data_IF_300084041050
#
_entry.id   IF_300084041050
#
_cell.length_a   1.000
_cell.length_b   1.000
_cell.length_c   1.000
_cell.angle_alpha   90.00
_cell.angle_beta   90.00
_cell.angle_gamma   90.00
#
_symmetry.space_group_name_H-M   'P 1'
#
loop_
_entity.id
_entity.type
_entity.pdbx_description
1 polymer ?
#
# COMPACT_ATOMS: atom_id res chain seq x y z
N UNK A 1 -4.02 1.45 20.80
CA UNK A 1 -3.55 2.28 19.62
C UNK A 1 -4.08 3.41 19.73
N UNK A 2 -5.80 3.00 19.49
CA UNK A 2 -6.73 4.44 19.75
C UNK A 2 -6.31 5.62 20.28
N UNK A 3 -6.10 5.23 21.93
CA UNK A 3 -5.59 5.55 22.71
C UNK A 3 -4.50 6.48 22.80
N UNK A 4 -3.49 6.12 22.83
CA UNK A 4 -2.19 6.64 21.95
C UNK A 4 -1.81 7.07 21.13
N UNK A 5 -2.44 6.97 20.23
CA UNK A 5 -2.61 8.19 18.77
C UNK A 5 -3.46 9.16 19.06
N UNK A 6 -4.12 9.18 19.94
CA UNK A 6 -5.05 10.31 20.33
C UNK A 6 -6.07 10.59 18.81
N UNK A 7 -6.35 9.46 18.29
CA UNK A 7 -7.29 8.70 17.14
C UNK A 7 -8.76 9.57 18.25
N UNK A 8 -9.34 10.27 16.77
CA UNK A 8 -10.88 10.78 17.32
C UNK A 8 -12.25 10.09 16.60
N UNK A 9 -11.30 8.99 15.51
CA UNK A 9 -12.45 8.82 14.62
C UNK A 9 -12.04 7.00 14.64
N UNK A 10 -12.56 6.14 14.74
CA UNK A 10 -11.96 4.50 13.99
C UNK A 10 -12.93 4.10 13.26
N UNK A 11 -12.65 3.77 12.29
CA UNK A 11 -13.13 3.10 11.02
C UNK A 11 -12.81 2.08 10.85
N UNK A 12 -13.89 1.28 10.65
CA UNK A 12 -13.79 -0.34 10.49
C UNK A 12 -14.70 -0.80 8.94
N UNK A 13 -14.96 -2.21 8.83
CA UNK A 13 -15.96 -2.97 8.42
C UNK A 13 -17.09 -3.22 9.38
N UNK A 14 -18.04 -3.31 9.26
CA UNK A 14 -19.60 -3.82 9.79
C UNK A 14 -18.73 -5.07 10.34
N UNK A 15 -18.30 -5.44 10.21
CA UNK A 15 -18.29 -7.08 11.11
C UNK A 15 -17.58 -7.15 12.20
N UNK A 16 -16.51 -5.85 12.46
CA UNK A 16 -15.82 -5.51 13.49
C UNK A 16 -16.36 -4.65 14.07
N UNK A 17 -17.55 -3.91 14.21
CA UNK A 17 -17.97 -2.65 14.90
C UNK A 17 -18.46 -2.67 16.19
N UNK A 18 -19.03 -3.94 16.33
CA UNK A 18 -19.85 -4.47 17.73
C UNK A 18 -18.06 -4.84 18.41
N UNK A 19 -17.24 -5.45 17.90
CA UNK A 19 -15.92 -5.58 18.90
C UNK A 19 -15.21 -4.51 19.24
N UNK A 20 -15.08 -3.45 18.46
CA UNK A 20 -14.45 -2.23 18.51
C UNK A 20 -15.08 -0.81 19.05
N UNK A 21 -16.68 -1.42 19.40
CA UNK A 21 -17.35 -0.67 20.04
C UNK A 21 -16.90 -0.28 21.67
N UNK A 22 -16.39 -1.16 22.40
CA UNK A 22 -15.50 -0.59 23.37
C UNK A 22 -14.56 0.11 23.74
N UNK A 23 -13.25 -0.56 22.16
CA UNK A 23 -12.79 0.56 22.67
C UNK A 23 -12.88 1.75 21.73
N UNK A 24 -13.79 2.50 21.13
CA UNK A 24 -14.52 3.65 21.10
C UNK A 24 -15.08 4.34 21.97
N UNK A 25 -15.54 3.48 22.83
CA UNK A 25 -16.10 4.18 23.84
C UNK A 25 -15.14 4.69 25.30
N UNK A 26 -14.54 3.77 25.59
CA UNK A 26 -12.85 4.04 26.54
C UNK A 26 -12.51 4.92 26.34
N UNK A 27 -12.21 5.33 24.72
CA UNK A 27 -10.77 6.08 24.25
C UNK A 27 -11.73 7.74 23.87
N UNK A 28 -13.08 7.32 24.06
CA UNK A 28 -13.55 9.31 23.50
C UNK A 28 -13.70 9.24 21.68
N UNK A 29 -13.21 8.08 21.29
CA UNK A 29 -13.27 8.08 19.46
C UNK A 29 -14.84 7.67 19.26
N UNK A 30 -15.01 8.54 17.90
CA UNK A 30 -16.24 8.05 17.14
C UNK A 30 -16.11 6.53 16.53
N UNK A 31 -16.89 5.91 16.31
CA UNK A 31 -16.79 4.85 15.77
C UNK A 31 -17.82 4.82 14.26
N UNK A 32 -17.12 4.59 13.28
CA UNK A 32 -17.98 4.73 12.33
C UNK A 32 -17.33 3.16 11.20
N UNK A 33 -18.46 3.28 10.15
CA UNK A 33 -18.26 1.76 9.26
C UNK A 33 -18.36 2.18 7.79
N UNK A 34 -17.21 2.11 7.42
CA UNK A 34 -16.96 1.75 5.50
C UNK A 34 -16.71 0.58 5.57
N UNK A 35 -17.75 -0.31 4.25
CA UNK A 35 -17.59 -1.39 3.58
C UNK A 35 -17.06 -1.32 2.71
N UNK A 36 -16.45 -2.66 2.13
CA UNK A 36 -15.60 -2.97 0.46
C UNK A 36 -16.87 -2.19 -0.81
N UNK A 37 -17.79 -2.31 -0.50
CA UNK A 37 -19.02 -1.90 -1.12
C UNK A 37 -18.94 -0.16 -1.52
N UNK A 38 -18.28 0.76 -0.13
CA UNK A 38 -18.42 1.82 0.04
C UNK A 38 -19.77 2.15 1.11
N UNK A 39 -20.61 0.89 1.01
CA UNK A 39 -21.49 1.29 2.84
C UNK A 39 -21.09 1.57 3.36
N UNK A 40 -21.94 1.77 4.99
CA UNK A 40 -21.60 2.11 6.17
C UNK A 40 -21.62 3.33 7.06
N UNK A 41 -21.51 3.58 7.95
CA UNK A 41 -22.42 5.12 8.55
C UNK A 41 -21.49 6.54 8.49
N UNK A 42 -20.41 5.59 7.37
CA UNK A 42 -19.05 7.07 7.33
C UNK A 42 -19.70 7.31 5.93
N UNK A 43 -20.11 6.51 5.22
CA UNK A 43 -20.42 7.07 3.58
C UNK A 43 -22.12 7.73 4.02
N UNK A 44 -22.77 7.48 4.75
CA UNK A 44 -24.28 8.18 5.09
C UNK A 44 -23.67 9.69 5.49
N UNK A 45 -22.83 10.02 6.69
CA UNK A 45 -22.55 11.17 6.97
C UNK A 45 -22.01 12.01 6.09
N UNK A 46 -20.91 10.88 5.15
CA UNK A 46 -20.91 11.87 3.90
C UNK A 46 -21.50 12.17 2.88
N UNK A 47 -22.69 11.90 2.60
CA UNK A 47 -23.49 11.71 1.36
C UNK A 47 -23.79 13.85 1.63
N UNK A 48 -24.49 13.90 2.44
CA UNK A 48 -25.36 14.94 2.63
C UNK A 48 -23.72 16.80 2.96
N UNK A 49 -22.83 15.79 2.45
CA UNK A 49 -21.39 17.42 2.54
C UNK A 49 -21.19 17.99 1.02
N UNK A 50 -21.10 19.14 1.39
CA UNK A 50 -20.58 19.61 -0.25
C UNK A 50 -19.67 18.40 -0.51
N UNK A 51 -19.60 18.38 -2.06
CA UNK A 51 -18.47 17.79 -3.31
C UNK A 51 -17.17 18.75 -3.00
N UNK A 52 -17.33 19.89 -2.95
CA UNK A 52 -16.15 20.44 -2.61
C UNK A 52 -15.52 21.06 -1.06
N UNK A 53 -14.07 20.43 -1.25
CA UNK A 53 -13.40 20.74 0.31
C UNK A 53 -12.33 21.40 -0.01
N UNK A 54 -11.73 22.57 0.68
CA UNK A 54 -10.50 23.39 0.74
C UNK A 54 -9.33 21.98 1.02
N UNK A 55 -8.49 22.41 0.08
CA UNK A 55 -7.51 21.45 0.40
C UNK A 55 -6.45 22.09 1.78
N UNK A 56 -6.37 21.68 2.83
CA UNK A 56 -6.02 21.97 4.23
C UNK A 56 -3.92 22.31 3.85
N UNK A 57 -3.59 23.19 3.84
CA UNK A 57 -2.42 23.97 3.88
C UNK A 57 -1.56 23.08 5.12
N UNK A 58 -0.34 22.51 4.46
CA UNK A 58 0.59 21.40 5.66
C UNK A 58 1.83 22.16 5.40
N UNK A 59 2.94 21.93 6.25
CA UNK A 59 4.07 21.82 6.45
C UNK A 59 5.25 20.49 6.48
N UNK A 60 6.03 20.51 5.64
CA UNK A 60 6.87 19.54 5.81
C UNK A 60 7.15 18.56 7.60
N UNK A 61 6.96 19.58 8.23
CA UNK A 61 6.70 19.12 9.76
C UNK A 61 5.58 18.61 10.77
N UNK A 62 4.37 18.96 9.75
CA UNK A 62 3.27 18.33 10.37
C UNK A 62 3.32 16.62 9.91
N UNK A 63 2.45 16.41 11.02
CA UNK A 63 2.35 14.97 11.09
C UNK A 63 1.54 14.22 10.27
N UNK A 64 1.54 13.26 9.02
CA UNK A 64 0.87 12.70 8.22
C UNK A 64 0.40 11.23 8.39
N UNK A 65 0.90 10.24 9.56
CA UNK A 65 0.95 9.05 9.65
C UNK A 65 1.16 8.80 10.95
N UNK A 66 0.91 7.75 11.65
CA UNK A 66 1.47 6.82 12.71
C UNK A 66 1.29 5.60 12.27
N UNK A 67 2.69 4.79 12.27
CA UNK A 67 2.58 3.19 11.98
C UNK A 67 3.23 2.81 13.09
N UNK A 68 2.09 1.72 13.45
CA UNK A 68 2.87 0.92 14.98
C UNK A 68 3.84 -0.32 14.49
N UNK A 69 4.63 -0.03 14.78
CA UNK A 69 5.18 -1.97 14.85
C UNK A 69 5.44 -2.59 15.67
N UNK A 70 5.67 -3.74 15.77
CA UNK A 70 5.37 -4.83 17.09
C UNK A 70 6.74 -4.91 18.27
N UNK A 71 7.55 -3.85 18.12
CA UNK A 71 8.64 -3.35 19.06
C UNK A 71 9.47 -4.44 19.46
N UNK A 72 10.65 -4.77 19.44
CA UNK A 72 11.77 -5.65 19.96
C UNK A 72 11.14 -5.83 21.93
N UNK A 73 10.84 -4.71 22.30
CA UNK A 73 10.42 -4.76 23.54
C UNK A 73 9.02 -5.32 24.50
N UNK A 74 8.00 -5.92 23.67
CA UNK A 74 6.67 -6.44 23.75
C UNK A 74 5.53 -5.12 24.07
N UNK A 75 6.14 -3.53 23.44
CA UNK A 75 4.90 -2.60 23.46
C UNK A 75 5.49 -2.26 21.98
N UNK A 76 3.68 -2.02 21.55
CA UNK A 76 3.85 -1.96 20.19
C UNK A 76 4.55 -0.16 20.36
N UNK A 77 5.53 0.07 19.12
CA UNK A 77 5.86 1.51 19.28
C UNK A 77 5.42 2.56 17.46
N UNK A 78 4.61 3.46 17.91
CA UNK A 78 3.94 4.50 16.58
C UNK A 78 5.03 5.00 16.37
N UNK A 79 5.75 5.18 14.83
CA UNK A 79 6.61 5.61 14.23
C UNK A 79 5.71 6.78 13.73
N UNK A 80 5.80 7.97 13.90
CA UNK A 80 5.36 9.18 13.44
C UNK A 80 5.98 9.62 12.21
N UNK A 81 5.77 9.87 11.15
CA UNK A 81 5.79 10.28 9.80
C UNK A 81 5.17 11.08 9.61
N UNK A 82 5.75 12.33 9.33
CA UNK A 82 5.81 13.92 8.83
C UNK A 82 5.46 13.22 7.46
N UNK A 83 4.96 14.65 6.50
CA UNK A 83 4.54 14.78 4.89
C UNK A 83 5.73 15.26 4.59
N UNK A 84 7.21 15.66 5.22
CA UNK A 84 8.36 16.15 4.71
C UNK A 84 9.33 14.25 4.45
N UNK A 85 8.74 13.29 5.26
CA UNK A 85 8.94 11.80 5.48
C UNK A 85 8.48 11.61 4.87
N UNK A 86 7.29 11.45 4.27
CA UNK A 86 6.57 10.77 2.79
C UNK A 86 7.04 11.33 1.90
N UNK A 87 7.19 12.32 1.56
CA UNK A 87 8.11 13.21 0.54
C UNK A 87 9.06 12.91 -0.08
N UNK A 88 10.01 13.19 0.70
CA UNK A 88 11.60 12.97 0.34
C UNK A 88 11.77 11.61 0.24
N UNK A 89 10.96 10.45 1.05
CA UNK A 89 11.29 9.31 0.20
C UNK A 89 10.59 9.37 -0.79
N UNK A 90 9.75 9.52 -1.13
CA UNK A 90 8.89 9.48 -2.60
C UNK A 90 9.42 10.26 -3.90
N UNK A 91 9.88 11.38 -3.56
CA UNK A 91 10.85 11.64 -4.47
C UNK A 91 12.36 10.88 -4.86
N UNK A 92 12.53 10.69 -3.77
CA UNK A 92 13.98 9.97 -3.95
C UNK A 92 13.81 8.74 -4.71
N UNK A 93 12.90 7.88 -4.40
CA UNK A 93 12.63 6.66 -5.08
C UNK A 93 12.01 6.37 -6.27
N UNK A 94 11.28 7.77 -6.64
CA UNK A 94 10.95 8.01 -7.97
C UNK A 94 11.63 8.37 -9.06
N UNK A 95 12.67 8.85 -8.55
CA UNK A 95 14.08 9.24 -9.24
C UNK A 95 15.01 7.98 -9.43
N UNK A 96 15.75 7.46 -8.69
CA UNK A 96 16.14 5.86 -8.41
C UNK A 96 15.38 5.13 -9.27
N UNK A 97 14.16 4.71 -8.90
CA UNK A 97 13.43 4.14 -9.87
C UNK A 97 12.68 4.14 -11.51
N UNK A 98 12.66 5.62 -11.81
CA UNK A 98 12.65 6.41 -12.61
C UNK A 98 11.10 6.15 -13.56
N UNK A 99 10.63 6.40 -12.38
CA UNK A 99 8.60 6.29 -12.33
C UNK A 99 8.87 7.57 -13.36
N UNK A 100 7.52 7.32 -14.22
CA UNK A 100 6.99 8.09 -15.25
C UNK A 100 5.55 8.05 -15.16
N UNK A 101 4.67 8.72 -15.76
CA UNK A 101 3.52 9.11 -16.25
C UNK A 101 2.51 7.79 -16.85
N UNK A 102 3.97 7.41 -17.47
CA UNK A 102 3.60 5.92 -18.92
C UNK A 102 3.36 4.66 -17.71
N UNK A 103 4.20 4.80 -16.47
CA UNK A 103 3.96 3.82 -15.67
C UNK A 103 2.87 3.08 -15.61
N UNK A 104 2.61 1.97 -15.20
CA UNK A 104 1.35 0.69 -14.52
C UNK A 104 2.19 0.46 -13.77
N UNK A 105 1.62 0.43 -12.73
CA UNK A 105 2.02 -0.47 -11.84
C UNK A 105 1.03 -1.48 -11.20
N UNK A 106 1.84 -3.02 -11.13
CA UNK A 106 0.89 -3.98 -10.74
C UNK A 106 1.08 -4.06 -8.97
N UNK A 107 -0.03 -3.36 -8.89
CA UNK A 107 0.03 -3.38 -7.16
C UNK A 107 -0.89 -4.37 -6.37
N UNK A 108 -0.19 -5.41 -5.37
CA UNK A 108 -0.70 -6.40 -4.66
C UNK A 108 -0.70 -6.40 -3.31
N UNK A 109 0.23 -5.42 -2.94
CA UNK A 109 1.09 -5.01 -1.76
C UNK A 109 -0.51 -4.84 -1.07
N UNK A 110 -0.27 -5.06 0.32
CA UNK A 110 -1.57 -4.49 1.23
C UNK A 110 -1.22 -2.98 1.74
N UNK A 111 -2.27 -2.00 1.32
CA UNK A 111 -1.96 -0.91 1.99
C UNK A 111 -1.96 -0.31 3.37
N UNK A 112 -1.74 -1.31 4.13
CA UNK A 112 -2.32 -0.96 5.88
C UNK A 112 -0.57 -1.20 6.37
N UNK A 113 0.25 -1.62 5.33
CA UNK A 113 1.83 -1.70 5.30
C UNK A 113 2.59 -0.33 4.39
N UNK A 114 3.65 0.17 4.70
CA UNK A 114 4.58 0.91 4.88
C UNK A 114 4.77 1.20 3.05
N UNK A 115 5.03 -0.70 2.62
CA UNK A 115 5.32 -0.99 1.27
C UNK A 115 4.29 -0.31 0.58
N UNK A 116 3.04 -0.87 0.70
CA UNK A 116 1.65 -1.00 -0.11
C UNK A 116 1.64 0.73 -0.29
N UNK A 117 1.05 1.48 0.92
CA UNK A 117 0.24 2.69 0.84
C UNK A 117 1.67 3.43 0.79
N UNK A 118 2.98 3.69 1.39
CA UNK A 118 3.60 4.55 1.40
C UNK A 118 5.26 4.62 -0.12
N UNK A 119 5.04 3.49 0.13
CA UNK A 119 6.06 3.21 -1.33
C UNK A 119 5.40 3.06 -2.64
N UNK A 120 5.00 2.13 -2.88
CA UNK A 120 4.64 1.49 -4.42
C UNK A 120 2.86 2.70 -4.84
N UNK A 121 2.29 3.17 -3.78
CA UNK A 121 0.67 4.38 -3.94
C UNK A 121 1.51 5.51 -4.24
N UNK A 122 2.27 6.13 -3.19
CA UNK A 122 3.38 7.15 -3.36
C UNK A 122 3.60 7.81 -4.46
N UNK A 123 4.76 6.80 -5.30
CA UNK A 123 4.83 6.99 -5.72
C UNK A 123 4.47 6.95 -7.17
N UNK A 124 3.79 5.24 -6.81
CA UNK A 124 2.64 6.08 -8.37
C UNK A 124 1.92 7.07 -8.52
N UNK A 125 1.25 8.06 -7.40
CA UNK A 125 0.61 8.93 -7.62
C UNK A 125 1.51 10.17 -8.12
N UNK A 126 3.03 10.13 -6.88
CA UNK A 126 3.57 11.62 -7.43
C UNK A 126 4.22 11.76 -9.02
N UNK A 127 4.29 9.96 -9.87
CA UNK A 127 4.68 9.97 -11.16
C UNK A 127 3.37 10.30 -11.95
N UNK A 128 2.31 10.55 -11.57
CA UNK A 128 0.69 10.83 -12.23
C UNK A 128 0.59 9.38 -12.93
N UNK A 129 1.42 7.95 -12.60
CA UNK A 129 1.06 6.94 -13.34
C UNK A 129 0.29 5.96 -13.12
N UNK A 130 -0.26 5.18 -13.64
CA UNK A 130 -1.71 4.60 -13.37
C UNK A 130 -0.77 3.09 -12.08
N UNK A 131 -2.46 2.77 -11.89
CA UNK A 131 -2.34 1.52 -10.83
C UNK A 131 -3.04 0.56 -11.05
N UNK A 132 -2.65 -0.87 -11.53
CA UNK A 132 -3.57 -1.63 -11.64
C UNK A 132 -3.63 -2.48 -9.74
N UNK A 133 -4.77 -1.91 -9.17
CA UNK A 133 -4.65 -2.13 -8.20
C UNK A 133 -5.27 -3.87 -7.71
N UNK A 134 -4.58 -4.67 -7.29
CA UNK A 134 -5.04 -5.86 -6.76
C UNK A 134 -5.23 -6.31 -5.30
N UNK A 135 -6.51 -6.28 -4.70
CA UNK A 135 -6.55 -6.27 -3.17
C UNK A 135 -6.12 -7.20 -2.62
N UNK A 136 -5.55 -8.42 -2.81
CA UNK A 136 -4.65 -8.89 -2.88
C UNK A 136 -3.27 -9.87 -3.61
N UNK A 137 -2.65 -10.44 -3.24
CA UNK A 137 -1.93 -11.24 -4.29
C UNK A 137 -2.38 -12.77 -4.24
N UNK A 138 -2.64 -12.97 -6.02
CA UNK A 138 -3.05 -13.93 -6.28
C UNK A 138 -2.48 -14.50 -7.83
N UNK A 139 -1.72 -15.67 -8.13
CA UNK A 139 -1.34 -15.64 -9.00
C UNK A 139 -1.65 -15.59 -10.28
N UNK A 140 -3.12 -16.55 -10.73
CA UNK A 140 -3.46 -16.44 -11.73
C UNK A 140 -3.72 -14.58 -12.12
N UNK A 141 -4.39 -14.08 -10.69
CA UNK A 141 -4.76 -12.30 -11.08
C UNK A 141 -3.36 -11.81 -11.75
N UNK A 142 -2.41 -11.75 -11.25
CA UNK A 142 -1.10 -10.94 -11.24
C UNK A 142 -0.82 -11.60 -12.57
N UNK A 143 -0.02 -12.93 -13.45
CA UNK A 143 -0.42 -13.22 -14.91
C UNK A 143 -1.45 -12.69 -15.59
N UNK A 144 -2.66 -12.86 -15.98
CA UNK A 144 -3.35 -12.26 -16.54
C UNK A 144 -3.40 -10.68 -16.32
N UNK A 145 -2.68 -9.80 -15.36
CA UNK A 145 -2.94 -8.72 -15.67
C UNK A 145 -1.61 -7.75 -15.96
N UNK A 146 -0.43 -8.69 -15.95
CA UNK A 146 0.89 -8.47 -16.30
C UNK A 146 0.95 -8.03 -17.68
N UNK A 147 0.49 -8.17 -19.01
CA UNK A 147 0.61 -7.80 -19.81
C UNK A 147 -0.09 -6.31 -19.79
N UNK A 148 -0.50 -6.01 -19.24
CA UNK A 148 -0.99 -4.44 -18.79
C UNK A 148 -0.46 -3.59 -17.66
N UNK A 149 0.76 -3.94 -17.17
CA UNK A 149 1.50 -3.32 -16.29
C UNK A 149 3.07 -3.19 -17.27
N UNK A 150 3.80 -2.11 -16.43
CA UNK A 150 5.13 -2.01 -16.74
C UNK A 150 5.67 -1.92 -15.36
N UNK A 151 5.76 -2.18 -13.98
CA UNK A 151 6.45 -2.44 -13.07
C UNK A 151 5.57 -2.87 -12.21
N UNK A 152 6.04 -3.85 -11.22
CA UNK A 152 5.35 -4.62 -10.28
C UNK A 152 6.41 -4.05 -8.62
N UNK A 153 5.68 -4.24 -7.95
CA UNK A 153 6.55 -4.38 -6.62
C UNK A 153 5.52 -5.48 -5.33
N UNK A 154 6.58 -5.94 -5.06
CA UNK A 154 6.12 -7.41 -4.15
C UNK A 154 6.96 -7.92 -3.01
N UNK A 155 6.56 -8.09 -2.43
CA UNK A 155 7.72 -9.09 -1.13
C UNK A 155 8.46 -10.18 -1.58
N UNK A 156 9.36 -11.07 -1.30
CA UNK A 156 10.50 -12.25 -1.43
C UNK A 156 9.42 -13.22 -1.95
N UNK A 157 8.49 -13.60 -1.71
CA UNK A 157 7.06 -14.33 -1.66
C UNK A 157 6.11 -14.42 -2.89
N UNK A 158 6.53 -13.32 -3.55
CA UNK A 158 5.37 -13.05 -4.39
C UNK A 158 6.30 -13.80 -5.31
N UNK A 159 7.17 -13.20 -5.86
CA UNK A 159 8.31 -13.58 -6.80
C UNK A 159 8.71 -15.31 -6.46
N UNK A 160 8.30 -15.82 -5.71
CA UNK A 160 8.75 -17.28 -5.51
C UNK A 160 7.52 -17.99 -5.90
N UNK A 161 6.44 -17.75 -6.33
CA UNK A 161 5.31 -17.91 -6.11
C UNK A 161 5.11 -17.56 -8.11
N UNK A 162 5.37 -16.93 -8.42
CA UNK A 162 5.42 -16.85 -9.95
C UNK A 162 6.30 -17.56 -10.55
N UNK A 163 7.39 -17.75 -9.56
CA UNK A 163 8.59 -18.81 -10.71
C UNK A 163 8.05 -19.84 -10.65
N UNK A 164 6.99 -20.30 -9.69
CA UNK A 164 6.39 -21.83 -9.61
C UNK A 164 5.16 -22.05 -10.52
N UNK A 165 4.84 -20.72 -11.28
CA UNK A 165 3.75 -20.86 -12.49
C UNK A 165 4.51 -21.00 -13.45
N UNK A 166 4.25 -21.91 -14.40
CA UNK A 166 4.81 -22.27 -15.92
C UNK A 166 4.37 -21.28 -16.65
N UNK A 167 3.46 -20.41 -16.57
CA UNK A 167 3.00 -19.04 -17.50
C UNK A 167 3.79 -18.03 -16.96
N UNK A 168 4.31 -17.96 -16.39
CA UNK A 168 5.59 -16.70 -15.60
C UNK A 168 6.42 -17.08 -16.48
N UNK A 169 6.55 -16.24 -17.77
CA UNK A 169 7.37 -16.45 -18.76
C UNK A 169 8.30 -15.44 -19.20
N UNK A 170 9.67 -15.00 -20.21
CA UNK A 170 10.44 -14.11 -20.40
C UNK A 170 9.50 -13.48 -21.45
N UNK A 171 8.57 -14.27 -22.43
CA UNK A 171 7.36 -13.66 -23.48
C UNK A 171 6.81 -12.50 -22.74
N UNK A 172 6.20 -13.21 -21.57
CA UNK A 172 5.29 -12.71 -20.63
C UNK A 172 5.36 -10.91 -19.94
N UNK A 173 6.69 -11.28 -19.99
CA UNK A 173 7.52 -9.99 -18.98
C UNK A 173 7.97 -9.39 -19.80
N UNK A 174 8.38 -9.24 -21.32
CA UNK A 174 8.98 -8.61 -22.35
C UNK A 174 8.55 -7.18 -22.05
N UNK A 175 7.61 -6.73 -22.05
CA UNK A 175 7.27 -5.15 -22.18
C UNK A 175 7.44 -4.39 -20.01
N UNK A 176 7.55 -5.46 -19.54
CA UNK A 176 7.91 -5.19 -17.85
C UNK A 176 9.19 -4.33 -18.28
N UNK A 177 9.15 -3.35 -17.50
CA UNK A 177 10.32 -2.60 -17.14
C UNK A 177 11.21 -2.46 -15.86
N UNK A 178 10.36 -3.21 -14.92
CA UNK A 178 10.99 -2.92 -13.25
C UNK A 178 10.20 -3.85 -12.64
N UNK A 179 11.12 -4.71 -12.12
CA UNK A 179 10.34 -5.84 -10.50
C UNK A 179 11.54 -5.13 -9.42
N UNK A 180 10.82 -4.93 -8.23
CA UNK A 180 11.12 -4.34 -7.18
C UNK A 180 10.55 -5.08 -5.90
N UNK A 181 11.73 -5.95 -5.54
CA UNK A 181 11.22 -6.90 -4.15
C UNK A 181 12.03 -5.93 -3.05
N UNK A 182 11.03 -6.00 -1.99
CA UNK A 182 11.54 -5.58 -0.57
C UNK A 182 10.33 -5.88 0.61
N UNK A 183 10.55 -5.05 1.71
CA UNK A 183 10.05 -5.70 3.41
C UNK A 183 11.02 -6.72 3.77
N UNK A 184 11.72 -7.55 2.95
CA UNK A 184 12.47 -8.85 3.06
C UNK A 184 13.47 -9.17 2.40
N UNK A 185 14.52 -9.95 3.48
CA UNK A 185 15.72 -10.50 1.98
C UNK A 185 15.16 -10.69 1.07
N UNK A 186 15.54 -10.85 -0.14
CA UNK A 186 15.47 -11.64 -1.36
C UNK A 186 16.80 -12.75 -1.07
N UNK A 187 16.37 -13.89 -1.58
CA UNK A 187 17.87 -15.03 -1.52
C UNK A 187 18.67 -15.15 -3.04
N UNK A 188 19.84 -14.84 -2.94
CA UNK A 188 20.10 -14.74 -4.05
C UNK A 188 19.73 -15.94 -5.57
N UNK A 189 19.77 -17.12 -4.72
CA UNK A 189 18.70 -17.49 -5.79
C UNK A 189 17.81 -18.13 -6.71
N UNK A 190 16.34 -16.96 -5.55
CA UNK A 190 15.53 -16.51 -6.22
C UNK A 190 15.74 -15.34 -7.08
N UNK A 191 16.44 -14.20 -6.93
CA UNK A 191 16.84 -13.67 -7.59
C UNK A 191 17.52 -14.01 -9.34
N UNK A 192 18.80 -14.84 -9.30
CA UNK A 192 19.18 -15.84 -10.42
C UNK A 192 18.02 -16.09 -11.05
N UNK A 193 17.38 -17.43 -10.05
CA UNK A 193 15.92 -18.00 -11.07
C UNK A 193 15.03 -17.08 -11.81
N UNK A 194 14.67 -15.68 -11.06
CA UNK A 194 14.13 -14.66 -11.62
C UNK A 194 14.56 -14.22 -13.36
N UNK A 195 15.88 -13.79 -12.75
CA UNK A 195 16.79 -13.33 -14.08
C UNK A 195 16.48 -14.26 -15.54
N UNK A 196 17.04 -15.78 -14.81
CA UNK A 196 16.67 -16.51 -16.08
C UNK A 196 15.53 -16.70 -16.63
N UNK A 197 14.43 -16.67 -16.01
CA UNK A 197 13.12 -17.05 -16.37
C UNK A 197 12.62 -16.22 -16.82
N UNK A 198 12.74 -14.61 -16.94
CA UNK A 198 12.18 -13.39 -17.29
C UNK A 198 13.07 -12.68 -18.15
N UNK A 199 14.41 -13.06 -17.67
CA UNK A 199 15.85 -11.63 -18.36
C UNK A 199 15.60 -10.34 -17.92
N UNK A 200 15.20 -10.33 -16.54
CA UNK A 200 15.17 -8.97 -15.64
C UNK A 200 16.17 -8.81 -14.34
#
# INVERSE_FOLDING_TARGET
FVENSGARLLLCDDTKAEALAPVAAATGAALETLNDDGSGSFTDLANPMPTSFPTVVRTEADLAAFLYTSGTTGRSKGAMLTQGNLLSNTQALLGEWAFTANDTLLHALPIFHTHGLFVATNIALLAGSKILFVPKFDPDTMIRLMSKATTMMGVPTFYTRLLDDARFTKDLTSHMRLFISGSAPLLAETHLQFEARTGH
#
